data_IF_971222125391
#
_entry.id   IF_971222125391
#
_cell.length_a   1.000
_cell.length_b   1.000
_cell.length_c   1.000
_cell.angle_alpha   90.00
_cell.angle_beta   90.00
_cell.angle_gamma   90.00
#
_symmetry.space_group_name_H-M   'P 1'
#
loop_
_entity.id
_entity.type
_entity.pdbx_description
1 polymer ?
#
# COMPACT_ATOMS: atom_id res chain seq x y z
N UNK A 1 -5.76 -19.17 -18.38
CA UNK A 1 -4.49 -18.82 -17.50
C UNK A 1 -4.37 -17.50 -18.31
N UNK A 2 -4.79 -16.57 -17.22
CA UNK A 2 -5.21 -14.79 -17.52
C UNK A 2 -3.64 -14.10 -17.94
N UNK A 3 -3.38 -14.17 -19.06
CA UNK A 3 -2.55 -13.20 -20.08
C UNK A 3 -2.57 -11.77 -19.95
N UNK A 4 -1.74 -11.62 -18.96
CA UNK A 4 -1.69 -10.00 -18.76
C UNK A 4 -2.24 -9.42 -17.62
N UNK A 5 -1.59 -9.48 -16.43
CA UNK A 5 -1.99 -9.15 -14.95
C UNK A 5 -2.57 -7.70 -14.83
N UNK A 6 -3.14 -7.08 -15.03
CA UNK A 6 -3.87 -6.05 -15.16
C UNK A 6 -4.72 -5.99 -15.12
N UNK A 7 -5.99 -5.42 -14.38
CA UNK A 7 -7.32 -5.17 -13.56
C UNK A 7 -7.82 -3.99 -13.99
N UNK A 8 -8.66 -3.37 -14.99
CA UNK A 8 -9.45 -2.46 -14.62
C UNK A 8 -10.90 -2.13 -13.69
N UNK A 9 -10.61 -1.33 -13.10
CA UNK A 9 -11.29 -1.57 -12.34
C UNK A 9 -12.40 -0.17 -12.28
N UNK A 10 -13.92 -0.08 -12.35
CA UNK A 10 -15.04 0.75 -12.23
C UNK A 10 -15.37 1.24 -10.74
N UNK A 11 -15.24 2.30 -10.34
CA UNK A 11 -15.47 2.86 -8.98
C UNK A 11 -17.37 3.52 -9.27
N UNK A 12 -18.01 3.56 -8.39
CA UNK A 12 -19.12 4.29 -8.44
C UNK A 12 -18.94 5.72 -8.14
N UNK A 13 -17.83 5.86 -7.13
CA UNK A 13 -18.07 7.34 -6.67
C UNK A 13 -16.50 7.90 -7.50
N UNK A 14 -15.89 9.34 -7.65
CA UNK A 14 -15.32 10.14 -7.83
C UNK A 14 -14.46 9.94 -6.51
N UNK A 15 -14.52 10.19 -5.48
CA UNK A 15 -14.15 10.21 -4.20
C UNK A 15 -13.38 8.68 -4.11
N UNK A 16 -14.00 7.41 -4.31
CA UNK A 16 -13.18 6.10 -4.50
C UNK A 16 -12.18 5.80 -5.13
N UNK A 17 -12.29 6.63 -6.01
CA UNK A 17 -11.50 6.33 -7.17
C UNK A 17 -10.20 7.15 -6.55
N UNK A 18 -10.31 8.47 -6.04
CA UNK A 18 -9.23 9.26 -5.52
C UNK A 18 -8.52 8.59 -4.22
N UNK A 19 -9.61 8.09 -3.46
CA UNK A 19 -8.54 6.67 -2.37
C UNK A 19 -7.81 6.07 -2.97
N UNK A 20 -8.36 5.20 -3.40
CA UNK A 20 -7.57 4.02 -4.38
C UNK A 20 -6.39 4.67 -5.11
N UNK A 21 -6.24 6.01 -6.13
CA UNK A 21 -5.34 6.46 -6.83
C UNK A 21 -4.22 6.85 -5.13
N UNK A 22 -4.56 7.31 -4.36
CA UNK A 22 -3.77 7.89 -2.83
C UNK A 22 -3.15 6.78 -2.44
N UNK A 23 -3.27 5.47 -2.47
CA UNK A 23 -2.25 5.10 -1.90
C UNK A 23 -1.48 4.04 -2.84
N UNK A 24 -1.55 4.20 -4.44
CA UNK A 24 -0.80 4.19 -5.26
C UNK A 24 -0.46 2.34 -5.11
N UNK A 25 0.40 2.14 -4.35
CA UNK A 25 0.70 0.65 -4.10
C UNK A 25 -0.18 -0.22 -3.11
N UNK A 26 -1.27 -1.22 -3.35
CA UNK A 26 -1.65 -2.05 -2.35
C UNK A 26 -0.78 -3.30 -2.23
N UNK A 27 -0.96 -4.28 -1.36
CA UNK A 27 -0.53 -5.55 -1.55
C UNK A 27 -1.24 -6.38 -0.83
N UNK A 28 -1.80 -7.26 -1.81
CA UNK A 28 -2.72 -8.91 -1.78
C UNK A 28 -2.43 -9.87 -2.11
N UNK A 29 -2.70 -10.51 -1.13
CA UNK A 29 -1.55 -11.87 -1.05
C UNK A 29 -0.08 -11.47 -1.16
N UNK A 30 0.25 -11.38 -0.51
CA UNK A 30 1.90 -10.60 -0.28
C UNK A 30 2.57 -10.30 -1.60
N UNK A 31 1.79 -10.21 -2.56
CA UNK A 31 2.43 -9.40 -4.10
C UNK A 31 1.75 -7.85 -4.00
N UNK A 32 2.30 -7.46 -4.28
CA UNK A 32 2.22 -5.49 -4.84
C UNK A 32 1.42 -5.37 -5.70
N UNK A 33 0.20 -4.44 -6.12
CA UNK A 33 -0.56 -4.28 -7.21
C UNK A 33 -0.18 -2.38 -7.19
N UNK A 34 0.18 -2.19 -8.53
CA UNK A 34 0.22 -0.53 -8.66
C UNK A 34 -1.10 -0.32 -8.98
N UNK A 35 -1.61 1.00 -8.29
CA UNK A 35 -2.39 1.43 -8.70
C UNK A 35 -1.97 3.30 -9.71
N UNK A 36 -3.27 3.00 -10.95
CA UNK A 36 -2.80 4.29 -11.93
C UNK A 36 -3.91 4.70 -12.36
N UNK A 37 -4.38 5.99 -12.54
CA UNK A 37 -5.00 6.66 -13.80
C UNK A 37 -5.33 6.02 -14.59
N UNK A 38 -6.14 5.31 -15.26
CA UNK A 38 -6.58 4.79 -16.94
C UNK A 38 -6.82 6.40 -17.61
N UNK A 39 -5.92 5.89 -18.56
CA UNK A 39 -6.19 6.71 -19.59
C UNK A 39 -6.30 5.55 -21.01
N UNK A 40 -6.74 5.88 -22.15
CA UNK A 40 -6.72 5.20 -23.08
C UNK A 40 -5.42 5.14 -24.21
N UNK A 41 -4.34 6.13 -23.58
CA UNK A 41 -2.63 6.07 -23.78
C UNK A 41 -1.69 5.06 -23.11
N UNK A 42 -2.95 4.97 -22.08
CA UNK A 42 -1.25 4.78 -21.32
C UNK A 42 -0.76 3.01 -21.55
N UNK A 43 0.37 2.91 -21.54
CA UNK A 43 1.25 2.00 -21.82
C UNK A 43 1.66 1.36 -20.46
N UNK A 44 1.29 0.16 -20.66
CA UNK A 44 1.51 -0.64 -19.65
C UNK A 44 3.29 -0.98 -19.31
N UNK A 45 4.20 -0.09 -19.61
CA UNK A 45 5.57 -0.27 -19.23
C UNK A 45 5.81 -0.58 -18.22
N UNK A 46 6.63 -1.10 -17.46
CA UNK A 46 7.41 -2.03 -16.11
C UNK A 46 8.05 -0.79 -16.01
N UNK A 47 7.40 0.61 -15.11
CA UNK A 47 7.73 1.72 -14.87
C UNK A 47 8.59 0.96 -13.54
N UNK A 48 10.07 0.98 -13.14
CA UNK A 48 10.90 0.68 -12.20
C UNK A 48 9.86 1.28 -10.42
N UNK A 49 9.35 0.18 -9.47
CA UNK A 49 9.13 0.89 -8.38
C UNK A 49 9.94 1.66 -8.12
N UNK A 50 10.36 2.48 -7.62
CA UNK A 50 11.10 3.09 -7.08
C UNK A 50 10.61 3.40 -5.59
N UNK A 51 9.93 3.36 -5.12
CA UNK A 51 9.52 2.97 -3.97
C UNK A 51 8.40 1.71 -3.59
N UNK A 52 9.01 0.91 -2.32
CA UNK A 52 8.03 -0.29 -2.20
C UNK A 52 7.59 0.21 -0.45
N UNK A 53 6.06 -0.21 -0.34
CA UNK A 53 5.77 0.09 0.97
C UNK A 53 6.12 -1.04 1.47
N UNK A 54 6.63 -1.25 2.92
CA UNK A 54 6.94 -2.51 3.73
C UNK A 54 6.38 -2.74 4.78
N UNK A 55 6.12 -3.80 5.13
CA UNK A 55 5.25 -4.62 6.17
C UNK A 55 6.65 -4.63 7.32
N UNK A 56 6.72 -3.74 8.26
CA UNK A 56 7.42 -4.09 9.44
C UNK A 56 6.85 -4.66 10.73
N UNK A 57 7.10 -6.32 10.99
CA UNK A 57 6.72 -6.85 12.06
C UNK A 57 7.86 -6.95 13.01
N UNK A 58 7.77 -6.54 14.56
CA UNK A 58 8.33 -6.24 15.85
C UNK A 58 8.16 -7.24 16.94
N UNK A 59 8.81 -8.49 16.63
CA UNK A 59 8.84 -9.40 17.29
C UNK A 59 9.49 -9.54 18.70
N UNK A 60 8.78 -9.87 19.38
CA UNK A 60 8.99 -9.37 20.90
C UNK A 60 9.08 -8.57 21.73
N UNK A 61 8.26 -7.64 20.55
CA UNK A 61 8.15 -6.15 21.15
C UNK A 61 7.23 -6.12 22.61
N UNK A 62 7.39 -5.13 23.64
CA UNK A 62 6.58 -5.89 24.78
C UNK A 62 5.53 -4.80 24.82
N UNK A 63 4.75 -5.17 25.04
CA UNK A 63 3.18 -4.65 25.45
C UNK A 63 3.24 -3.46 25.72
N UNK A 64 3.80 -2.55 26.24
CA UNK A 64 3.68 -1.34 27.11
C UNK A 64 4.03 -0.60 25.20
N UNK A 65 4.42 -1.04 24.33
CA UNK A 65 4.72 -0.22 23.39
C UNK A 65 3.17 -0.47 22.18
N UNK A 66 2.83 -1.38 22.52
CA UNK A 66 1.38 -1.38 21.16
C UNK A 66 0.77 -0.37 21.26
N UNK A 67 0.83 0.69 21.35
CA UNK A 67 0.14 1.79 21.11
C UNK A 67 0.12 2.39 19.96
N UNK A 68 -1.10 2.71 19.15
CA UNK A 68 -0.50 3.79 17.88
C UNK A 68 0.79 4.51 17.68
N UNK A 69 0.70 5.17 19.21
CA UNK A 69 1.50 6.49 19.22
C UNK A 69 2.89 5.95 19.34
N UNK A 70 3.12 4.64 20.61
CA UNK A 70 4.76 4.00 20.57
C UNK A 70 4.61 2.76 19.34
N UNK A 71 3.81 2.41 17.98
CA UNK A 71 4.56 2.11 17.09
C UNK A 71 4.84 2.75 15.98
N UNK A 72 3.94 4.06 16.04
CA UNK A 72 4.59 5.28 15.02
C UNK A 72 5.69 5.53 14.94
N UNK A 73 6.49 5.84 16.85
CA UNK A 73 7.56 6.51 17.23
C UNK A 73 8.91 5.09 16.87
N UNK A 74 8.11 3.83 16.80
CA UNK A 74 9.62 2.90 16.52
C UNK A 74 9.63 3.06 15.13
N UNK A 75 8.28 2.47 14.10
CA UNK A 75 8.36 3.23 13.12
C UNK A 75 8.93 4.57 12.15
N UNK A 76 8.98 5.30 12.73
CA UNK A 76 9.51 6.80 12.26
C UNK A 76 11.09 7.23 12.41
N UNK A 77 11.87 5.70 13.23
CA UNK A 77 13.10 5.38 13.06
C UNK A 77 13.81 4.80 11.85
N UNK A 78 12.78 4.18 11.09
CA UNK A 78 12.81 3.61 10.28
C UNK A 78 12.75 4.74 8.46
N UNK A 79 11.47 5.10 9.10
CA UNK A 79 10.98 5.80 7.92
C UNK A 79 9.52 6.17 8.51
N UNK A 80 9.13 7.67 7.98
CA UNK A 80 7.33 7.61 8.11
C UNK A 80 6.77 6.83 8.10
N UNK A 81 6.13 6.31 9.32
CA UNK A 81 4.95 5.05 9.01
C UNK A 81 3.69 5.36 8.06
N UNK A 82 3.40 4.76 7.59
CA UNK A 82 2.23 5.35 6.40
C UNK A 82 0.60 4.42 7.08
N UNK A 83 1.07 3.64 7.89
CA UNK A 83 -0.02 2.50 8.58
C UNK A 83 0.10 1.84 9.46
N UNK A 84 -0.20 1.86 10.94
CA UNK A 84 -0.25 0.85 11.65
C UNK A 84 -1.23 0.06 11.86
N UNK A 85 -1.29 -1.81 11.72
CA UNK A 85 -2.32 -2.38 11.84
C UNK A 85 -3.35 -2.18 12.98
N UNK A 86 -4.11 -2.25 12.96
CA UNK A 86 -5.57 -2.60 14.31
C UNK A 86 -5.36 -3.91 14.70
N UNK A 87 -4.38 -4.19 15.34
CA UNK A 87 -4.78 -5.04 16.50
C UNK A 87 -4.70 -4.85 17.60
N UNK A 88 -5.71 -4.72 17.99
CA UNK A 88 -6.00 -4.77 19.48
C UNK A 88 -6.37 -6.14 19.74
#
# INVERSE_FOLDING_TARGET
MLKDRVLVVRFETVIGKHEALRGGIYHFDNKPFIVKEWTPELEFTKEELQTVQIWVKFPGLDFKYWSRVGLSKIGSLIRKPMMVDHTI
#
